data_IF_411225875200
#
_entry.id   IF_411225875200
#
_cell.length_a   1.000
_cell.length_b   1.000
_cell.length_c   1.000
_cell.angle_alpha   90.00
_cell.angle_beta   90.00
_cell.angle_gamma   90.00
#
_symmetry.space_group_name_H-M   'P 1'
#
loop_
_entity.id
_entity.type
_entity.pdbx_description
1 polymer ?
#
# COMPACT_ATOMS: atom_id res chain seq x y z
N UNK A 1 30.77 -16.24 4.30
CA UNK A 1 29.87 -17.04 2.98
C UNK A 1 28.29 -16.33 3.30
N UNK A 2 27.99 -14.83 2.71
CA UNK A 2 26.56 -13.84 2.84
C UNK A 2 26.46 -14.10 1.58
N UNK A 3 25.31 -15.58 1.97
CA UNK A 3 24.36 -15.33 0.99
C UNK A 3 22.86 -14.45 0.75
N UNK A 4 23.34 -13.35 0.21
CA UNK A 4 21.93 -12.57 0.45
C UNK A 4 21.10 -13.33 -1.05
N UNK A 5 19.97 -13.34 -0.28
CA UNK A 5 19.17 -13.91 -1.18
C UNK A 5 18.34 -13.00 -2.42
N UNK A 6 19.11 -13.22 -3.54
CA UNK A 6 18.98 -12.13 -4.69
C UNK A 6 17.52 -12.22 -5.39
N UNK A 7 16.03 -12.18 -4.52
CA UNK A 7 15.22 -12.72 -5.09
C UNK A 7 14.51 -11.23 -5.21
N UNK A 8 14.30 -10.95 -6.47
CA UNK A 8 14.47 -9.49 -7.28
C UNK A 8 12.47 -9.30 -6.78
N UNK A 9 11.93 -8.24 -6.93
CA UNK A 9 10.44 -8.07 -6.50
C UNK A 9 10.16 -7.75 -8.67
N UNK A 10 8.85 -8.25 -8.37
CA UNK A 10 8.21 -8.20 -9.89
C UNK A 10 7.67 -6.86 -9.83
N UNK A 11 8.54 -5.39 -9.46
CA UNK A 11 8.85 -4.54 -10.23
C UNK A 11 10.57 -3.88 -9.94
N UNK A 12 11.30 -4.47 -9.69
CA UNK A 12 12.08 -4.52 -10.05
C UNK A 12 12.36 -5.82 -11.29
N UNK A 13 12.19 -6.75 -11.53
CA UNK A 13 12.55 -7.41 -12.91
C UNK A 13 11.92 -6.36 -14.15
N UNK A 14 11.07 -5.49 -14.00
CA UNK A 14 10.27 -4.34 -14.58
C UNK A 14 11.46 -3.40 -15.23
N UNK A 15 12.29 -3.10 -14.03
CA UNK A 15 12.99 -1.92 -13.93
C UNK A 15 14.97 -2.13 -14.25
N UNK A 16 15.44 -3.58 -14.48
CA UNK A 16 16.38 -3.66 -14.31
C UNK A 16 17.62 -3.54 -15.36
N UNK A 17 16.88 -2.84 -16.67
CA UNK A 17 17.12 -2.72 -18.09
C UNK A 17 17.68 -0.64 -18.43
N UNK A 18 17.49 -0.04 -17.29
CA UNK A 18 17.69 1.49 -17.06
C UNK A 18 18.48 2.09 -16.33
N UNK A 19 19.22 3.41 -16.81
CA UNK A 19 20.46 4.10 -16.08
C UNK A 19 19.76 4.58 -15.04
N UNK A 20 20.34 5.39 -14.23
CA UNK A 20 20.14 5.57 -12.37
C UNK A 20 19.00 6.43 -12.68
N UNK A 21 18.65 7.56 -13.57
CA UNK A 21 17.47 8.41 -14.00
C UNK A 21 16.36 7.94 -14.76
N UNK A 22 16.22 7.06 -15.80
CA UNK A 22 14.93 6.31 -15.26
C UNK A 22 14.55 5.49 -14.54
N UNK A 23 15.24 4.84 -14.00
CA UNK A 23 14.85 4.23 -12.95
C UNK A 23 14.10 5.19 -11.64
N UNK A 24 14.28 6.24 -11.37
CA UNK A 24 13.72 7.27 -10.43
C UNK A 24 12.53 7.63 -11.20
N UNK A 25 12.66 8.06 -12.28
CA UNK A 25 11.26 8.68 -13.59
C UNK A 25 10.06 7.53 -13.31
N UNK A 26 10.40 5.84 -13.13
CA UNK A 26 10.20 5.17 -13.12
C UNK A 26 9.26 4.74 -11.91
N UNK A 27 10.13 4.55 -10.54
CA UNK A 27 9.62 5.01 -10.04
C UNK A 27 8.53 5.87 -8.96
N UNK A 28 8.99 6.78 -9.70
CA UNK A 28 8.15 8.20 -8.92
C UNK A 28 6.28 7.97 -10.09
N UNK A 29 6.29 7.65 -11.47
CA UNK A 29 5.33 7.15 -11.69
C UNK A 29 4.79 6.34 -11.13
N UNK A 30 5.50 5.22 -10.75
CA UNK A 30 5.03 3.83 -9.59
C UNK A 30 4.21 4.55 -8.87
N UNK A 31 5.07 4.91 -7.76
CA UNK A 31 4.52 5.92 -6.49
C UNK A 31 3.20 6.38 -6.44
N UNK A 32 3.01 7.65 -7.66
CA UNK A 32 2.02 8.29 -8.73
C UNK A 32 1.02 7.59 -8.47
N UNK A 33 0.89 6.61 -9.71
CA UNK A 33 -0.18 5.42 -9.88
C UNK A 33 -0.84 4.65 -9.09
N UNK A 34 -0.11 4.62 -8.01
CA UNK A 34 0.20 3.54 -6.37
C UNK A 34 -1.27 4.33 -5.61
N UNK A 35 -0.71 5.87 -5.53
CA UNK A 35 -1.66 6.58 -4.35
C UNK A 35 -2.59 7.03 -5.58
N UNK A 36 -3.06 7.25 -7.01
CA UNK A 36 -4.03 7.45 -7.57
C UNK A 36 -5.39 5.57 -7.31
N UNK A 37 -4.71 4.74 -7.32
CA UNK A 37 -5.27 3.34 -7.33
C UNK A 37 -5.98 3.69 -5.87
N UNK A 38 -5.00 3.99 -4.71
CA UNK A 38 -5.77 4.20 -3.51
C UNK A 38 -6.57 4.96 -3.28
N UNK A 39 -6.74 5.88 -4.29
CA UNK A 39 -7.73 7.04 -3.92
C UNK A 39 -8.86 6.70 -4.54
N UNK A 40 -8.69 6.13 -5.63
CA UNK A 40 -10.17 5.52 -6.52
C UNK A 40 -10.47 4.16 -5.47
N UNK A 41 -9.75 3.59 -5.23
CA UNK A 41 -10.15 2.15 -4.19
C UNK A 41 -10.64 2.40 -3.14
N UNK A 42 -10.24 3.69 -2.35
CA UNK A 42 -11.24 4.18 -1.25
C UNK A 42 -12.11 4.89 -1.12
N UNK A 43 -12.80 5.51 -2.13
CA UNK A 43 -13.51 6.18 -3.22
C UNK A 43 -15.05 4.80 -2.95
N UNK A 44 -14.87 3.58 -3.54
CA UNK A 44 -15.60 2.51 -4.01
C UNK A 44 -15.81 2.20 -2.40
N UNK A 45 -17.11 2.34 -1.85
CA UNK A 45 -17.45 2.20 -0.98
C UNK A 45 -18.49 1.40 0.00
N UNK A 46 -18.88 1.15 0.75
CA UNK A 46 -20.40 0.64 1.07
C UNK A 46 -20.64 1.08 1.89
N UNK A 47 -21.36 2.30 2.57
CA UNK A 47 -21.44 2.87 3.57
C UNK A 47 -21.72 2.32 4.82
N UNK A 48 -21.12 1.85 5.99
CA UNK A 48 -21.20 1.35 7.15
C UNK A 48 -20.70 1.78 8.64
N UNK A 49 -21.08 1.66 9.61
CA UNK A 49 -20.92 2.45 10.78
C UNK A 49 -20.29 1.38 11.66
N UNK A 50 -19.16 2.40 12.37
CA UNK A 50 -18.80 3.67 12.32
C UNK A 50 -17.89 3.77 11.03
N UNK A 51 -17.55 3.03 10.83
CA UNK A 51 -16.20 2.93 9.27
C UNK A 51 -16.72 2.10 8.16
N UNK A 52 -16.58 2.75 6.98
CA UNK A 52 -17.23 2.61 5.70
C UNK A 52 -16.20 1.50 5.50
N UNK A 53 -16.82 0.30 4.52
CA UNK A 53 -16.12 -0.83 4.03
C UNK A 53 -15.51 -0.73 2.92
N UNK A 54 -14.03 -0.47 2.34
CA UNK A 54 -13.65 -0.24 1.01
C UNK A 54 -13.16 -1.24 0.20
N UNK A 55 -12.88 -0.28 -1.10
CA UNK A 55 -11.46 -2.18 -1.94
C UNK A 55 -10.32 -0.66 -1.44
N UNK A 56 -10.21 -0.40 -0.22
CA UNK A 56 -8.66 0.50 -0.26
C UNK A 56 -7.63 -0.71 0.10
N UNK A 57 -8.33 -1.67 1.11
CA UNK A 57 -8.16 -3.09 1.66
C UNK A 57 -7.18 -3.85 1.04
N UNK A 58 -7.89 -4.22 -0.28
CA UNK A 58 -7.40 -4.89 -1.89
C UNK A 58 -6.47 -4.14 -2.55
N UNK A 59 -6.15 -2.74 -2.30
CA UNK A 59 -5.18 -2.18 -3.01
C UNK A 59 -4.17 -2.37 -2.42
N UNK A 60 -4.16 -1.60 -1.09
CA UNK A 60 -3.08 -1.77 -0.20
C UNK A 60 -2.41 -3.12 -0.12
N UNK A 61 -3.02 -4.45 -0.01
CA UNK A 61 -2.13 -5.40 -0.50
C UNK A 61 -1.65 -5.75 -1.61
N UNK A 62 -2.46 -5.57 -2.28
CA UNK A 62 -1.82 -5.71 -4.11
C UNK A 62 -0.77 -4.68 -4.45
N UNK A 63 -0.16 -3.21 -3.68
CA UNK A 63 0.62 -2.91 -3.53
C UNK A 63 1.80 -3.04 -2.79
N UNK A 64 1.17 -3.76 -1.86
CA UNK A 64 2.38 -4.51 -0.70
C UNK A 64 3.42 -5.52 -1.41
N UNK A 65 2.35 -6.29 -2.31
CA UNK A 65 3.21 -7.12 -3.03
C UNK A 65 4.01 -6.91 -4.18
N UNK A 66 3.32 -6.26 -5.22
CA UNK A 66 3.60 -5.56 -5.99
C UNK A 66 5.21 -5.14 -6.25
N UNK A 67 5.02 -4.45 -5.19
CA UNK A 67 5.83 -2.75 -4.75
C UNK A 67 7.07 -3.14 -4.34
N UNK A 68 7.04 -4.04 -3.31
CA UNK A 68 7.76 -4.67 -2.26
C UNK A 68 7.76 -3.50 -1.34
N UNK A 69 8.62 -3.76 -0.21
CA UNK A 69 8.77 -3.27 1.55
C UNK A 69 8.97 -1.49 1.29
N UNK A 70 10.00 -1.16 0.33
CA UNK A 70 10.11 0.43 0.36
C UNK A 70 8.87 1.12 -0.89
N UNK A 71 9.29 0.47 -2.20
CA UNK A 71 8.20 1.49 -2.99
C UNK A 71 6.55 1.56 -2.52
N UNK A 72 6.42 0.29 -2.14
CA UNK A 72 4.69 0.15 -1.29
C UNK A 72 4.81 1.03 0.53
N UNK A 73 5.91 1.28 1.00
CA UNK A 73 5.91 2.05 1.86
C UNK A 73 5.53 3.39 1.28
N UNK A 74 6.60 4.16 0.50
CA UNK A 74 6.47 5.56 -0.15
C UNK A 74 5.01 5.76 -0.84
N UNK A 75 4.76 4.78 -1.25
CA UNK A 75 3.18 4.82 -1.68
C UNK A 75 2.20 5.43 -0.69
N UNK A 76 1.99 4.50 0.54
CA UNK A 76 1.24 4.91 1.50
C UNK A 76 1.47 5.71 2.14
N UNK A 77 2.39 6.22 2.62
CA UNK A 77 3.32 7.16 3.69
C UNK A 77 2.40 8.32 2.28
N UNK A 78 2.80 8.35 1.01
CA UNK A 78 2.93 9.76 0.00
C UNK A 78 0.92 9.74 0.25
N UNK A 79 0.34 8.36 0.15
CA UNK A 79 -1.24 8.85 0.07
C UNK A 79 -1.36 9.77 1.70
N UNK A 80 -1.06 8.96 2.64
CA UNK A 80 -1.40 9.24 3.83
C UNK A 80 -0.61 10.98 4.14
N UNK A 81 -0.11 11.46 3.52
CA UNK A 81 0.60 13.26 3.30
C UNK A 81 -0.44 14.02 2.90
N UNK A 82 -1.07 13.18 1.65
CA UNK A 82 -1.89 13.82 0.71
C UNK A 82 -3.22 14.23 1.74
N UNK A 83 -3.65 13.06 2.28
CA UNK A 83 -4.73 12.75 3.11
C UNK A 83 -4.71 14.05 4.50
N UNK A 84 -2.97 14.13 4.96
CA UNK A 84 -3.16 14.92 6.21
C UNK A 84 -2.67 16.70 6.12
N UNK A 85 -2.68 17.16 4.18
CA UNK A 85 -2.71 17.73 3.96
C UNK A 85 -4.12 18.72 3.88
N UNK A 86 -4.93 17.68 3.90
CA UNK A 86 -6.41 18.13 4.16
C UNK A 86 -7.25 17.85 2.44
N UNK A 87 -6.57 16.89 1.36
CA UNK A 87 -7.04 17.09 0.48
C UNK A 87 -8.64 15.63 0.55
N UNK A 88 -9.39 15.58 0.03
CA UNK A 88 -10.44 14.60 0.29
C UNK A 88 -9.76 13.13 -0.81
N UNK A 89 -9.26 12.37 0.07
CA UNK A 89 -8.39 11.25 -0.65
C UNK A 89 -8.78 10.06 0.68
N UNK A 90 -9.23 10.20 1.53
CA UNK A 90 -10.10 9.04 2.59
C UNK A 90 -11.05 8.55 1.85
N UNK A 91 -11.22 6.95 2.64
CA UNK A 91 -12.98 6.29 2.85
C UNK A 91 -13.76 7.49 3.06
N UNK A 92 -13.68 7.78 4.15
CA UNK A 92 -15.54 8.20 5.46
C UNK A 92 -15.07 9.80 5.48
N UNK A 93 -14.23 10.72 4.52
CA UNK A 93 -13.98 12.19 4.48
C UNK A 93 -14.79 12.80 4.52
N UNK A 94 -16.14 13.13 5.26
CA UNK A 94 -16.85 14.22 5.26
C UNK A 94 -16.29 15.28 5.47
N UNK A 95 -17.30 16.84 5.39
CA UNK A 95 -16.63 18.05 5.78
C UNK A 95 -15.97 18.32 6.71
N UNK A 96 -16.38 17.43 7.80
CA UNK A 96 -16.23 17.52 9.00
C UNK A 96 -14.96 16.44 9.40
N UNK A 97 -14.35 15.69 9.02
CA UNK A 97 -13.36 14.61 9.32
C UNK A 97 -12.66 14.97 8.18
N UNK A 98 -11.99 15.88 7.96
CA UNK A 98 -10.70 15.77 6.90
C UNK A 98 -9.40 15.96 7.56
N UNK A 99 -8.65 15.50 6.44
CA UNK A 99 -7.13 15.61 7.44
C UNK A 99 -6.54 14.77 8.49
N UNK A 100 -5.83 15.75 9.37
CA UNK A 100 -5.60 14.77 10.68
C UNK A 100 -6.44 14.23 11.51
N UNK A 101 -7.21 15.13 11.90
CA UNK A 101 -8.95 14.81 12.44
C UNK A 101 -9.52 13.36 11.96
N UNK A 102 -9.20 13.01 10.56
CA UNK A 102 -9.75 11.67 10.16
C UNK A 102 -8.67 10.47 10.66
N UNK A 103 -7.42 11.36 10.82
CA UNK A 103 -6.20 9.99 10.92
C UNK A 103 -6.05 9.91 12.13
N UNK A 104 -6.82 10.78 12.91
CA UNK A 104 -6.96 10.33 14.52
C UNK A 104 -8.45 10.22 15.25
N UNK A 105 -9.06 9.83 14.06
CA UNK A 105 -10.40 8.92 14.41
C UNK A 105 -10.15 7.68 14.41
N UNK A 106 -11.70 6.82 14.71
CA UNK A 106 -11.72 5.95 14.90
C UNK A 106 -11.16 4.85 13.31
N UNK A 107 -10.90 5.82 12.22
CA UNK A 107 -10.53 5.25 11.27
C UNK A 107 -8.37 5.11 11.15
N UNK A 108 -8.28 5.63 12.17
CA UNK A 108 -7.02 6.06 11.87
C UNK A 108 -5.76 4.52 12.21
N UNK A 109 -6.30 3.59 12.57
CA UNK A 109 -5.84 2.14 13.01
C UNK A 109 -5.86 2.09 11.65
N UNK A 110 -6.81 1.55 10.82
CA UNK A 110 -7.06 1.22 9.33
C UNK A 110 -5.34 1.58 8.62
N UNK A 111 -5.58 3.06 8.96
CA UNK A 111 -4.02 3.57 8.03
C UNK A 111 -2.63 3.17 8.47
N UNK A 112 -2.39 2.96 10.17
CA UNK A 112 -1.53 1.96 10.69
C UNK A 112 -1.10 1.22 9.82
N UNK A 113 -2.68 0.19 9.97
CA UNK A 113 -2.08 -1.00 9.40
C UNK A 113 -2.14 -1.45 7.92
N UNK A 114 -2.24 -0.15 7.41
CA UNK A 114 -2.06 -0.07 5.91
C UNK A 114 -0.64 -0.38 5.44
N UNK A 115 -0.10 0.66 6.69
CA UNK A 115 1.77 0.72 6.35
C UNK A 115 2.41 -0.55 7.09
N UNK A 116 1.93 -1.38 8.22
CA UNK A 116 2.03 -2.38 8.54
C UNK A 116 2.10 -4.01 7.10
N UNK A 117 0.90 -3.61 6.86
CA UNK A 117 0.71 -4.61 5.87
C UNK A 117 1.54 -4.54 4.82
N UNK A 118 1.44 -3.17 3.96
CA UNK A 118 2.56 -2.94 3.04
C UNK A 118 4.07 -3.63 3.10
N UNK A 119 4.45 -3.27 4.39
CA UNK A 119 5.72 -3.62 5.07
C UNK A 119 6.12 -5.07 5.06
N UNK A 120 4.88 -5.97 5.63
CA UNK A 120 4.87 -7.49 5.94
C UNK A 120 4.74 -8.10 4.64
N UNK A 121 4.11 -7.84 3.50
CA UNK A 121 3.72 -8.27 2.15
C UNK A 121 4.69 -7.90 1.35
N UNK A 122 5.26 -6.51 1.67
CA UNK A 122 6.73 -6.57 0.57
C UNK A 122 7.80 -7.35 1.41
N UNK A 123 7.84 -7.58 2.39
CA UNK A 123 8.78 -8.59 3.22
C UNK A 123 8.70 -9.93 2.38
N UNK A 124 7.62 -10.34 2.44
CA UNK A 124 7.43 -11.21 2.43
C UNK A 124 7.15 -11.90 0.54
N UNK A 125 7.14 -10.52 -0.28
CA UNK A 125 7.38 -10.96 -1.50
C UNK A 125 8.46 -10.86 -1.84
N UNK A 126 9.44 -10.13 -1.00
CA UNK A 126 10.75 -10.25 -0.94
C UNK A 126 11.95 -11.20 -0.87
N UNK A 127 11.15 -12.10 -0.18
CA UNK A 127 11.60 -13.57 0.25
C UNK A 127 11.11 -14.61 -1.32
N UNK A 128 10.52 -14.20 -1.86
CA UNK A 128 9.82 -15.04 -2.98
C UNK A 128 8.48 -15.90 -2.67
N UNK A 129 8.02 -15.02 -1.88
CA UNK A 129 6.75 -15.90 -1.67
C UNK A 129 5.44 -15.73 -2.84
N UNK A 130 5.37 -14.44 -3.29
CA UNK A 130 4.63 -14.19 -4.05
C UNK A 130 4.68 -15.56 -5.62
N UNK A 131 5.99 -15.81 -5.47
CA UNK A 131 5.92 -17.36 -6.65
C UNK A 131 5.29 -18.51 -6.36
N UNK A 132 4.25 -18.33 -5.49
CA UNK A 132 3.63 -19.69 -4.95
C UNK A 132 2.55 -19.09 -4.23
N UNK A 133 1.01 -19.33 -5.04
CA UNK A 133 0.12 -18.95 -4.66
C UNK A 133 -0.52 -19.51 -3.51
N UNK A 134 -0.44 -20.33 -2.51
CA UNK A 134 -0.57 -20.85 -1.46
C UNK A 134 0.02 -20.00 -0.95
N UNK A 135 1.19 -19.74 -0.63
CA UNK A 135 1.94 -18.81 0.33
C UNK A 135 1.34 -17.39 0.21
N UNK A 136 1.03 -16.96 -1.24
CA UNK A 136 0.81 -15.42 -1.44
C UNK A 136 -0.58 -15.22 -0.69
N UNK A 137 -1.56 -16.31 -0.63
CA UNK A 137 -2.73 -16.22 -0.22
C UNK A 137 -2.72 -16.27 1.03
N UNK A 138 -1.78 -16.81 1.84
CA UNK A 138 -1.52 -16.88 3.41
C UNK A 138 -0.74 -15.64 3.53
N UNK A 139 -0.53 -14.92 2.88
CA UNK A 139 0.80 -12.97 2.97
C UNK A 139 -0.52 -12.39 3.27
N UNK A 140 -1.34 -12.44 2.19
CA UNK A 140 -2.85 -11.66 2.12
C UNK A 140 -3.93 -12.14 3.21
N UNK A 141 -4.18 -13.05 3.99
CA UNK A 141 -4.66 -13.04 5.17
C UNK A 141 -3.94 -12.60 6.26
N UNK A 142 -2.70 -13.11 6.32
CA UNK A 142 -2.79 -12.09 7.52
C UNK A 142 -2.05 -10.55 7.09
N UNK A 143 -1.62 -10.22 5.90
CA UNK A 143 -2.06 -8.73 5.76
C UNK A 143 -3.64 -8.20 6.12
N UNK A 144 -4.59 -8.65 6.10
CA UNK A 144 -5.51 -8.35 5.93
C UNK A 144 -6.20 -8.51 7.56
N UNK A 145 -5.66 -9.42 8.38
CA UNK A 145 -5.24 -9.54 10.03
C UNK A 145 -4.81 -8.71 10.68
N UNK A 146 -3.22 -7.94 9.87
CA UNK A 146 -2.59 -6.29 10.25
C UNK A 146 -3.65 -5.06 10.64
N UNK A 147 -4.31 -5.38 9.10
CA UNK A 147 -5.12 -4.21 8.86
C UNK A 147 -6.43 -3.85 9.57
N UNK A 148 -6.95 -5.13 10.56
CA UNK A 148 -8.26 -5.23 11.52
C UNK A 148 -8.00 -5.24 12.52
#
# INVERSE_FOLDING_TARGET
>A
MTTATNNSVLIEVLLLNEGRRGLLIKQLTLVFLGIVVLILSAKIKIPMFPVPMTMGTFAVLSIGAAYGPRLGLTTVIGYMLIGALGFDVFAGSSAEKLGITYMMGSTGGYLVGYVLAVLGLGWAARQGWDRSIIKMAGTMVVGNIIIY
#
